data_IF_506235016420
#
_entry.id   IF_506235016420
#
_cell.length_a   1.000
_cell.length_b   1.000
_cell.length_c   1.000
_cell.angle_alpha   90.00
_cell.angle_beta   90.00
_cell.angle_gamma   90.00
#
_symmetry.space_group_name_H-M   'P 1'
#
loop_
_entity.id
_entity.type
_entity.pdbx_description
1 polymer ?
#
# COMPACT_ATOMS: atom_id res chain seq x y z
N UNK A 1 -17.36 -17.73 -33.46
CA UNK A 1 -17.95 -18.54 -32.46
C UNK A 1 -18.45 -17.74 -31.52
N UNK A 2 -19.93 -17.52 -31.22
CA UNK A 2 -20.75 -17.21 -29.87
C UNK A 2 -20.17 -17.57 -28.50
N UNK A 3 -19.60 -17.12 -28.06
CA UNK A 3 -19.29 -17.84 -26.39
C UNK A 3 -20.54 -17.93 -25.91
N UNK A 4 -21.33 -18.51 -25.25
CA UNK A 4 -22.22 -18.75 -23.95
C UNK A 4 -22.26 -18.03 -23.61
N UNK A 5 -23.20 -16.90 -23.08
CA UNK A 5 -23.32 -15.84 -21.67
C UNK A 5 -23.07 -16.78 -20.58
N UNK A 6 -22.30 -15.99 -19.52
CA UNK A 6 -22.70 -16.74 -18.19
C UNK A 6 -24.30 -16.36 -17.59
N UNK A 7 -24.81 -17.23 -17.28
CA UNK A 7 -26.30 -17.52 -16.81
C UNK A 7 -25.71 -16.78 -15.32
N UNK A 8 -26.55 -15.99 -15.38
CA UNK A 8 -26.05 -14.54 -13.40
C UNK A 8 -27.32 -15.39 -12.31
N UNK A 9 -28.13 -16.33 -13.09
CA UNK A 9 -29.08 -16.87 -12.28
C UNK A 9 -28.58 -18.08 -11.20
N UNK A 10 -27.54 -18.32 -11.70
CA UNK A 10 -26.34 -19.18 -10.62
C UNK A 10 -25.46 -18.99 -9.45
N UNK A 11 -26.01 -17.23 -9.26
CA UNK A 11 -25.16 -16.98 -8.71
C UNK A 11 -25.82 -16.37 -7.15
N UNK A 12 -25.34 -17.26 -5.90
CA UNK A 12 -25.65 -17.18 -4.94
C UNK A 12 -25.15 -16.18 -4.35
N UNK A 13 -25.99 -15.22 -4.23
CA UNK A 13 -25.20 -13.53 -3.88
C UNK A 13 -25.77 -13.75 -2.14
N UNK A 14 -24.62 -13.86 -1.68
CA UNK A 14 -25.13 -13.32 0.09
C UNK A 14 -25.12 -11.92 0.33
N UNK A 15 -25.98 -11.96 1.25
CA UNK A 15 -26.45 -10.54 2.11
C UNK A 15 -24.50 -9.61 2.21
N UNK A 16 -24.53 -8.33 2.00
CA UNK A 16 -23.16 -8.10 2.35
C UNK A 16 -22.43 -8.13 3.94
N UNK A 17 -23.57 -8.18 4.58
CA UNK A 17 -23.14 -7.93 6.21
C UNK A 17 -22.34 -9.45 6.73
N UNK A 18 -22.18 -10.60 5.48
CA UNK A 18 -22.12 -12.34 5.67
C UNK A 18 -20.48 -12.29 4.79
N UNK A 19 -19.88 -11.06 4.60
CA UNK A 19 -18.70 -10.86 3.76
C UNK A 19 -17.24 -10.90 5.32
N UNK A 20 -16.87 -11.86 4.60
CA UNK A 20 -15.28 -12.26 5.68
C UNK A 20 -14.49 -11.12 5.25
N UNK A 21 -13.89 -10.47 6.13
CA UNK A 21 -12.27 -10.07 5.56
C UNK A 21 -11.31 -10.51 6.13
N UNK A 22 -10.66 -10.73 5.17
CA UNK A 22 -8.89 -11.42 5.40
C UNK A 22 -8.19 -10.41 6.13
N UNK A 23 -8.54 -9.34 5.83
CA UNK A 23 -7.65 -7.95 6.45
C UNK A 23 -8.62 -7.55 7.50
N UNK A 24 -8.15 -6.88 8.56
CA UNK A 24 -8.81 -5.48 9.83
C UNK A 24 -8.15 -4.42 9.75
N UNK A 25 -8.55 -3.40 9.63
CA UNK A 25 -8.02 -2.18 9.52
C UNK A 25 -6.47 -1.76 10.17
N UNK A 26 -6.67 -2.48 11.65
CA UNK A 26 -5.61 -1.69 12.65
C UNK A 26 -4.48 -2.78 12.35
N UNK A 27 -4.64 -3.97 11.50
CA UNK A 27 -3.57 -4.80 11.61
C UNK A 27 -2.42 -4.11 10.03
N UNK A 28 -3.24 -3.22 9.24
CA UNK A 28 -2.63 -3.23 8.11
C UNK A 28 -2.30 -1.47 8.20
N UNK A 29 -2.51 -0.12 9.14
CA UNK A 29 -2.76 0.59 8.92
C UNK A 29 -1.61 1.41 9.68
N UNK A 30 -0.61 1.50 8.75
CA UNK A 30 0.80 2.17 9.52
C UNK A 30 0.58 3.77 9.30
N UNK A 31 0.90 4.11 10.63
CA UNK A 31 0.77 5.55 10.86
C UNK A 31 2.53 6.21 10.99
N UNK A 32 2.54 7.64 10.23
CA UNK A 32 3.70 8.45 10.90
C UNK A 32 3.43 8.34 12.37
N UNK A 33 4.93 8.03 13.01
CA UNK A 33 5.27 7.82 14.70
C UNK A 33 4.76 6.54 14.72
N UNK A 34 4.51 5.62 14.61
CA UNK A 34 3.71 4.73 14.91
C UNK A 34 4.88 3.39 15.47
N UNK A 35 4.36 2.08 15.61
CA UNK A 35 5.29 1.13 15.66
C UNK A 35 5.77 0.96 14.16
N UNK A 36 7.13 0.23 14.05
CA UNK A 36 7.72 -0.12 12.61
C UNK A 36 7.83 -1.27 12.79
N UNK A 37 7.36 -1.94 12.08
CA UNK A 37 7.44 -3.44 11.45
C UNK A 37 9.16 -3.71 11.27
N UNK A 38 10.02 -4.28 12.14
CA UNK A 38 11.41 -4.61 11.98
C UNK A 38 11.51 -5.13 10.86
N UNK A 39 12.84 -4.00 10.27
CA UNK A 39 12.70 -4.68 8.49
C UNK A 39 14.26 -4.29 8.44
N UNK A 40 15.29 -4.89 8.11
CA UNK A 40 16.96 -4.32 8.01
C UNK A 40 17.22 -5.02 6.60
N UNK A 41 17.78 -4.09 5.71
CA UNK A 41 18.88 -4.10 4.66
C UNK A 41 19.54 -3.66 4.55
N UNK A 42 20.81 -3.90 4.21
CA UNK A 42 22.21 -2.99 4.21
C UNK A 42 21.84 -1.80 3.27
N UNK A 43 21.21 -1.57 2.06
CA UNK A 43 20.74 -0.82 1.44
C UNK A 43 19.90 0.27 1.84
N UNK A 44 19.48 0.24 3.06
CA UNK A 44 18.62 1.15 3.58
C UNK A 44 19.11 2.44 4.03
N UNK A 45 20.13 1.87 5.15
CA UNK A 45 20.72 3.57 4.75
C UNK A 45 21.21 4.74 4.13
N UNK A 46 22.22 4.14 2.86
CA UNK A 46 22.46 4.41 1.92
C UNK A 46 21.16 4.90 1.00
N UNK A 47 20.22 4.47 0.77
CA UNK A 47 18.80 4.86 -0.03
C UNK A 47 18.18 5.99 0.73
N UNK A 48 18.83 5.84 2.06
CA UNK A 48 17.60 6.87 3.07
C UNK A 48 18.66 8.32 2.55
N UNK A 49 19.75 8.41 3.09
CA UNK A 49 20.92 9.54 3.19
C UNK A 49 20.30 10.38 2.19
N UNK A 50 20.68 9.52 0.17
CA UNK A 50 20.82 9.89 -0.92
C UNK A 50 19.11 10.80 -1.38
N UNK A 51 18.28 9.52 -0.76
CA UNK A 51 16.63 10.06 -0.61
C UNK A 51 16.63 11.97 -0.27
N UNK A 52 17.10 12.00 0.83
CA UNK A 52 17.12 13.19 2.22
C UNK A 52 18.05 14.31 1.44
N UNK A 53 18.92 13.89 1.01
CA UNK A 53 19.67 15.04 0.28
C UNK A 53 19.22 15.11 -1.22
N UNK A 54 18.63 14.52 -2.14
CA UNK A 54 18.32 14.51 -3.32
C UNK A 54 16.83 15.94 -2.79
N UNK A 55 16.38 15.67 -2.00
CA UNK A 55 14.92 16.04 -1.52
C UNK A 55 15.35 17.95 -1.12
N UNK A 56 16.35 17.87 -0.21
CA UNK A 56 16.56 19.28 0.61
C UNK A 56 17.37 19.53 -0.76
N UNK A 57 17.78 19.33 -1.78
CA UNK A 57 18.66 19.92 -2.83
C UNK A 57 17.42 20.09 -4.12
N UNK A 58 16.41 20.42 -3.48
CA UNK A 58 15.61 20.44 -4.52
C UNK A 58 15.28 19.81 -5.71
N UNK A 59 15.88 18.67 -5.40
CA UNK A 59 15.93 17.32 -6.75
C UNK A 59 14.76 16.32 -6.74
N UNK A 60 13.84 16.29 -7.55
CA UNK A 60 13.05 15.39 -7.76
C UNK A 60 13.16 14.05 -7.08
N UNK A 61 12.41 13.49 -6.27
CA UNK A 61 12.44 11.79 -6.06
C UNK A 61 11.48 11.27 -6.45
N UNK A 62 11.73 10.53 -7.45
CA UNK A 62 10.90 9.42 -7.69
C UNK A 62 10.58 8.41 -7.28
N UNK A 63 9.39 8.08 -6.49
CA UNK A 63 8.85 6.63 -5.84
C UNK A 63 8.16 5.25 -6.98
N UNK A 64 8.65 4.64 -7.45
CA UNK A 64 7.78 3.71 -8.42
C UNK A 64 6.93 2.59 -7.68
N UNK A 65 6.03 2.58 -6.27
CA UNK A 65 5.16 1.54 -6.27
C UNK A 65 4.17 1.06 -6.79
N UNK A 66 3.86 0.10 -6.65
CA UNK A 66 2.83 -1.12 -7.12
C UNK A 66 1.70 -0.85 -6.06
N UNK A 67 0.45 -0.87 -6.61
CA UNK A 67 -0.77 -1.11 -5.89
C UNK A 67 -0.53 -2.32 -4.77
N UNK A 68 0.09 -2.71 -4.37
CA UNK A 68 0.13 -4.22 -3.28
C UNK A 68 0.75 -3.07 -2.07
N UNK A 69 1.61 -1.74 -2.45
CA UNK A 69 2.12 -1.02 -1.08
C UNK A 69 0.87 0.16 -0.35
N UNK A 70 0.15 0.36 -1.51
CA UNK A 70 -1.19 0.96 -0.85
C UNK A 70 -2.04 -0.14 0.06
N UNK A 71 -2.36 -1.30 -0.90
CA UNK A 71 -3.04 -2.27 0.10
C UNK A 71 -2.66 -2.97 1.28
N UNK A 72 -1.39 -2.82 1.83
CA UNK A 72 -0.54 -3.07 3.03
C UNK A 72 -0.62 -1.47 4.04
N UNK A 73 -1.42 -0.67 3.87
CA UNK A 73 -1.56 0.32 4.09
C UNK A 73 -0.30 1.43 4.72
N UNK A 74 0.10 1.39 3.96
CA UNK A 74 1.20 2.84 3.51
C UNK A 74 0.91 3.57 3.39
N UNK A 75 -0.19 3.87 2.92
CA UNK A 75 -0.69 5.55 2.15
C UNK A 75 -0.48 6.62 2.83
N UNK A 76 -0.34 6.44 4.50
CA UNK A 76 0.00 7.78 5.52
C UNK A 76 1.21 7.84 5.59
N UNK A 77 1.67 6.80 4.91
CA UNK A 77 3.50 7.45 5.08
C UNK A 77 3.76 7.33 4.01
N UNK A 78 3.35 7.34 2.99
CA UNK A 78 3.75 8.19 1.67
C UNK A 78 3.42 9.75 1.23
N UNK A 79 1.69 9.36 2.36
CA UNK A 79 1.33 11.29 2.53
C UNK A 79 2.26 12.02 3.07
N UNK A 80 2.88 11.23 3.97
CA UNK A 80 3.61 12.05 5.43
C UNK A 80 4.98 12.00 4.79
N UNK A 81 5.82 11.50 3.88
CA UNK A 81 6.66 11.49 3.08
C UNK A 81 7.05 12.90 1.75
N UNK A 82 5.48 13.37 1.27
CA UNK A 82 5.34 13.87 0.00
C UNK A 82 5.28 15.23 1.08
N UNK A 83 4.81 15.76 2.33
CA UNK A 83 4.48 16.94 2.95
C UNK A 83 5.81 17.35 3.24
N UNK A 84 6.81 16.64 3.64
CA UNK A 84 8.37 16.71 4.22
C UNK A 84 9.66 17.16 2.93
#
# INVERSE_FOLDING_TARGET
>A
MTRSQFDRGRLSIRPLGERVHDLQQPDILKRPGGERIAFEHPALPVLAERTVAAARAGRAVLWACGGHVLRQGSAPLLIDLMER
#
